data_IF_393045877718
#
_entry.id   IF_393045877718
#
_cell.length_a   1.000
_cell.length_b   1.000
_cell.length_c   1.000
_cell.angle_alpha   90.00
_cell.angle_beta   90.00
_cell.angle_gamma   90.00
#
_symmetry.space_group_name_H-M   'P 1'
#
loop_
_entity.id
_entity.type
_entity.pdbx_description
1 polymer ?
#
# COMPACT_ATOMS: atom_id res chain seq x y z
N UNK A 1 -16.22 19.71 -17.34
CA UNK A 1 -15.75 21.23 -17.34
C UNK A 1 -16.30 22.16 -18.09
N UNK A 2 -17.21 22.05 -18.53
CA UNK A 2 -18.08 23.05 -19.56
C UNK A 2 -19.50 23.42 -18.35
N UNK A 3 -20.24 22.47 -17.79
CA UNK A 3 -21.65 22.15 -16.95
C UNK A 3 -21.52 23.43 -16.01
N UNK A 4 -20.46 23.55 -15.47
CA UNK A 4 -20.29 24.54 -14.13
C UNK A 4 -19.99 25.34 -14.35
N UNK A 5 -19.76 25.94 -15.41
CA UNK A 5 -19.54 27.57 -15.81
C UNK A 5 -21.46 27.92 -16.50
N UNK A 6 -21.83 27.05 -17.06
CA UNK A 6 -22.69 27.64 -17.59
C UNK A 6 -24.14 27.84 -16.88
N UNK A 7 -24.14 26.74 -15.48
CA UNK A 7 -24.85 26.89 -14.36
C UNK A 7 -24.18 28.28 -13.52
N UNK A 8 -23.26 28.69 -13.39
CA UNK A 8 -22.92 29.57 -12.66
C UNK A 8 -23.53 31.09 -13.62
N UNK A 9 -22.92 30.89 -15.06
CA UNK A 9 -23.53 32.35 -15.70
C UNK A 9 -24.92 32.49 -16.00
N UNK A 10 -26.43 31.49 -15.72
CA UNK A 10 -27.42 31.75 -15.81
C UNK A 10 -27.53 31.90 -14.01
N UNK A 11 -26.87 31.91 -13.32
CA UNK A 11 -27.06 32.22 -11.72
C UNK A 11 -26.99 34.25 -11.93
N UNK A 12 -25.37 34.23 -12.61
CA UNK A 12 -25.15 35.74 -12.55
C UNK A 12 -26.14 36.88 -13.32
N UNK A 13 -26.70 36.43 -14.03
CA UNK A 13 -27.60 36.64 -15.36
C UNK A 13 -29.11 37.15 -14.22
N UNK A 14 -29.78 36.37 -13.48
CA UNK A 14 -30.90 36.56 -12.95
C UNK A 14 -30.90 37.18 -11.76
N UNK A 15 -30.11 36.69 -11.12
CA UNK A 15 -29.89 37.57 -9.57
C UNK A 15 -28.90 38.73 -9.12
N UNK A 16 -28.11 39.35 -10.15
CA UNK A 16 -27.34 40.56 -9.96
C UNK A 16 -26.40 39.81 -9.43
N UNK A 17 -24.95 41.57 -9.28
CA UNK A 17 -23.84 40.81 -8.64
C UNK A 17 -23.83 40.41 -7.13
N UNK A 18 -24.60 41.09 -6.15
CA UNK A 18 -24.64 41.05 -4.60
C UNK A 18 -25.05 39.63 -4.01
N UNK A 19 -26.10 38.87 -4.86
CA UNK A 19 -26.46 38.09 -4.85
C UNK A 19 -25.61 36.57 -5.35
N UNK A 20 -25.01 36.62 -6.03
CA UNK A 20 -24.31 36.03 -6.66
C UNK A 20 -22.86 35.93 -5.43
N UNK A 21 -22.35 37.07 -5.50
CA UNK A 21 -21.70 37.20 -3.86
C UNK A 21 -21.78 36.28 -2.72
N UNK A 22 -23.10 36.70 -2.63
CA UNK A 22 -23.38 36.05 -1.27
C UNK A 22 -23.68 34.52 -1.11
N UNK A 23 -24.29 34.17 -2.12
CA UNK A 23 -24.31 32.60 -2.78
C UNK A 23 -22.45 32.40 -2.44
N UNK A 24 -21.66 32.54 -3.18
CA UNK A 24 -20.11 32.19 -3.12
C UNK A 24 -19.69 31.90 -1.96
N UNK A 25 -20.16 33.22 -0.68
CA UNK A 25 -19.38 33.58 0.22
C UNK A 25 -20.20 32.01 1.56
N UNK A 26 -22.08 31.88 1.61
CA UNK A 26 -22.07 30.90 1.82
C UNK A 26 -21.31 29.45 1.60
N UNK A 27 -21.23 29.29 -0.06
CA UNK A 27 -20.71 28.35 -0.44
C UNK A 27 -19.23 27.89 0.26
N UNK A 28 -18.18 29.02 0.43
CA UNK A 28 -17.12 28.84 0.77
C UNK A 28 -17.88 28.69 2.39
N UNK A 29 -18.03 29.21 2.99
CA UNK A 29 -18.39 29.07 4.79
C UNK A 29 -18.31 27.67 4.90
N UNK A 30 -19.67 27.06 3.95
CA UNK A 30 -20.32 25.69 4.07
C UNK A 30 -19.45 24.86 3.50
N UNK A 31 -17.93 25.04 2.46
CA UNK A 31 -17.25 24.09 2.35
C UNK A 31 -16.03 23.95 3.64
N UNK A 32 -15.84 25.55 4.00
CA UNK A 32 -14.85 25.39 5.64
C UNK A 32 -15.37 24.46 6.79
N UNK A 33 -17.15 24.61 6.60
CA UNK A 33 -17.78 23.48 7.85
C UNK A 33 -18.16 22.30 7.24
N UNK A 34 -17.97 21.61 6.04
CA UNK A 34 -17.85 20.67 5.74
C UNK A 34 -16.12 20.18 6.18
N UNK A 35 -15.23 20.67 5.35
CA UNK A 35 -13.96 20.45 5.43
C UNK A 35 -13.70 20.25 7.10
N UNK A 36 -14.09 21.56 8.40
CA UNK A 36 -14.17 21.42 9.81
C UNK A 36 -15.09 20.34 10.51
N UNK A 37 -15.90 19.77 9.51
CA UNK A 37 -16.84 18.52 10.29
C UNK A 37 -16.28 17.20 9.98
N UNK A 38 -15.50 17.35 9.45
CA UNK A 38 -14.30 16.08 9.62
C UNK A 38 -14.42 14.57 8.64
N UNK A 39 -14.85 15.23 7.55
CA UNK A 39 -15.09 13.28 6.18
C UNK A 39 -14.00 13.59 5.25
N UNK A 40 -12.75 14.66 5.71
CA UNK A 40 -11.89 14.16 5.03
C UNK A 40 -10.82 13.73 5.72
N UNK A 41 -10.78 12.12 5.38
CA UNK A 41 -9.85 11.09 6.45
C UNK A 41 -8.76 11.74 5.25
N UNK A 42 -7.70 12.44 5.22
CA UNK A 42 -6.71 13.38 5.17
C UNK A 42 -5.59 12.54 5.81
N UNK A 43 -4.76 11.65 5.57
CA UNK A 43 -3.83 10.61 5.99
C UNK A 43 -2.96 11.77 6.88
N UNK A 44 -3.24 11.82 8.21
CA UNK A 44 -2.06 12.60 9.13
C UNK A 44 -1.24 12.21 9.18
N UNK A 45 0.25 13.49 8.78
CA UNK A 45 1.64 13.22 8.54
C UNK A 45 1.64 12.65 9.70
N UNK A 46 1.56 11.83 10.72
CA UNK A 46 2.10 11.20 11.44
C UNK A 46 2.15 10.05 11.01
N UNK A 47 0.73 9.49 10.16
CA UNK A 47 0.79 8.72 9.44
C UNK A 47 1.75 8.18 8.08
N UNK A 48 2.56 9.00 7.97
CA UNK A 48 3.54 8.36 7.16
C UNK A 48 5.31 8.59 7.65
N UNK A 49 5.12 7.89 8.83
CA UNK A 49 6.55 7.76 9.55
C UNK A 49 6.42 6.71 9.22
N UNK A 50 8.05 6.59 8.61
CA UNK A 50 8.60 5.19 8.72
C UNK A 50 9.07 4.32 9.50
N UNK A 51 8.51 3.09 9.76
CA UNK A 51 8.82 1.92 10.92
C UNK A 51 10.22 1.82 10.49
N UNK A 52 11.00 1.98 12.01
CA UNK A 52 12.24 0.75 12.03
C UNK A 52 12.11 -0.56 11.62
N UNK A 53 12.95 -1.23 10.19
CA UNK A 53 12.69 -2.50 10.03
C UNK A 53 14.03 -3.18 11.02
N UNK A 54 13.24 -4.24 11.25
CA UNK A 54 13.95 -5.06 12.43
C UNK A 54 14.66 -6.18 11.47
N UNK A 55 14.57 -6.78 10.57
CA UNK A 55 15.02 -8.03 10.28
C UNK A 55 16.44 -8.14 9.17
N UNK A 56 16.78 -8.43 9.68
CA UNK A 56 18.48 -8.26 9.32
C UNK A 56 18.66 -9.07 7.85
N UNK A 57 18.25 -8.32 6.60
CA UNK A 57 19.49 -8.93 5.56
C UNK A 57 19.56 -9.95 5.50
N UNK A 58 19.82 -11.32 5.32
CA UNK A 58 20.96 -12.39 5.45
C UNK A 58 21.08 -12.69 3.76
N UNK A 59 22.03 -11.83 3.21
CA UNK A 59 22.38 -11.72 2.28
C UNK A 59 23.98 -12.59 1.87
N UNK A 60 24.28 -13.62 1.33
CA UNK A 60 25.62 -14.63 1.71
C UNK A 60 26.09 -13.84 0.57
N UNK A 61 25.82 -12.75 -0.19
CA UNK A 61 27.24 -12.23 -0.98
C UNK A 61 26.53 -10.91 -1.28
N UNK A 62 27.48 -10.09 -1.85
CA UNK A 62 27.19 -8.11 -2.08
C UNK A 62 26.07 -8.36 -3.27
N UNK A 63 25.03 -7.65 -3.44
CA UNK A 63 23.93 -7.59 -4.10
C UNK A 63 24.04 -6.28 -4.87
N UNK A 64 24.40 -5.93 -6.09
CA UNK A 64 24.89 -4.67 -7.04
C UNK A 64 23.02 -4.28 -6.82
N UNK A 65 22.56 -2.32 -6.41
CA UNK A 65 21.35 -2.03 -6.76
C UNK A 65 20.82 -2.01 -7.96
N UNK A 66 21.42 -2.47 -9.44
CA UNK A 66 21.30 -3.01 -10.02
C UNK A 66 20.23 -4.42 -10.32
N UNK A 67 20.59 -4.84 -9.42
CA UNK A 67 20.35 -6.29 -10.05
C UNK A 67 18.81 -6.87 -10.14
N UNK A 68 18.38 -7.53 -10.75
CA UNK A 68 17.32 -7.74 -10.76
C UNK A 68 16.63 -8.57 -11.77
N UNK A 69 15.58 -8.87 -12.34
CA UNK A 69 14.10 -8.81 -10.94
C UNK A 69 14.42 -9.59 -10.28
N UNK A 70 13.63 -8.81 -8.60
CA UNK A 70 13.57 -9.93 -7.43
C UNK A 70 12.65 -10.17 -6.97
N UNK A 71 12.57 -11.48 -7.17
CA UNK A 71 11.34 -12.12 -6.37
C UNK A 71 11.65 -12.00 -4.60
N UNK A 72 10.63 -12.49 -4.49
CA UNK A 72 9.86 -11.89 -2.88
C UNK A 72 9.18 -13.19 -2.73
N UNK A 73 9.65 -13.92 -1.37
CA UNK A 73 8.39 -14.95 -1.06
C UNK A 73 8.18 -14.95 0.63
N UNK A 74 7.16 -14.77 0.88
CA UNK A 74 6.75 -14.77 3.00
C UNK A 74 5.91 -16.04 2.91
N UNK A 75 6.14 -16.43 4.12
CA UNK A 75 5.25 -17.61 4.49
C UNK A 75 4.93 -17.59 5.62
N UNK A 76 3.85 -17.48 5.57
CA UNK A 76 2.82 -17.70 7.27
C UNK A 76 2.03 -18.67 7.22
N UNK A 77 1.49 -19.04 8.48
CA UNK A 77 0.73 -20.06 9.07
C UNK A 77 0.01 -19.80 9.60
N UNK A 78 -1.43 -19.53 9.45
CA UNK A 78 -3.00 -18.84 9.50
C UNK A 78 -3.88 -20.25 10.19
N UNK A 79 -4.03 -20.28 11.00
CA UNK A 79 -4.78 -21.35 11.61
C UNK A 79 -6.44 -20.81 11.36
N UNK A 80 -7.58 -22.42 10.98
CA UNK A 80 -8.61 -22.29 10.98
C UNK A 80 -9.59 -21.00 11.01
N UNK A 81 -9.46 -20.77 12.39
CA UNK A 81 -10.38 -19.84 12.53
C UNK A 81 -9.82 -18.29 12.67
N UNK A 82 -8.72 -17.82 12.45
CA UNK A 82 -7.64 -16.55 11.82
C UNK A 82 -7.34 -16.74 10.66
N UNK A 83 -8.09 -17.72 9.61
CA UNK A 83 -7.71 -17.80 8.13
C UNK A 83 -8.60 -16.22 7.80
N UNK A 84 -9.60 -16.09 8.02
CA UNK A 84 -10.45 -14.95 7.64
C UNK A 84 -9.63 -13.30 7.44
N UNK A 85 -9.37 -13.41 8.54
CA UNK A 85 -8.39 -12.08 9.73
C UNK A 85 -7.59 -11.67 8.49
N UNK A 86 -6.38 -13.32 8.37
CA UNK A 86 -4.83 -13.13 7.80
C UNK A 86 -5.14 -13.01 6.50
N UNK A 87 -6.43 -13.25 5.69
CA UNK A 87 -6.71 -13.05 4.27
C UNK A 87 -6.51 -11.40 4.08
N UNK A 88 -7.36 -10.99 4.88
CA UNK A 88 -8.28 -9.69 5.29
C UNK A 88 -6.58 -8.45 5.12
N UNK A 89 -6.46 -8.84 6.40
CA UNK A 89 -4.51 -8.16 6.25
C UNK A 89 -3.91 -8.49 5.54
N UNK A 90 -3.89 -9.59 4.46
CA UNK A 90 -2.55 -10.08 3.90
C UNK A 90 -3.17 -9.26 2.35
N UNK A 91 -3.82 -9.09 2.15
CA UNK A 91 -4.63 -8.26 1.11
C UNK A 91 -4.47 -6.92 1.35
N UNK A 92 -4.49 -6.16 2.63
CA UNK A 92 -4.22 -4.81 2.52
C UNK A 92 -3.32 -4.57 2.65
N UNK A 93 -1.84 -5.42 3.23
CA UNK A 93 -0.36 -5.40 3.01
C UNK A 93 -0.52 -5.25 1.25
N UNK A 94 -0.85 -6.11 0.62
CA UNK A 94 -0.59 -6.67 -0.48
C UNK A 94 -0.97 -5.34 -1.66
N UNK A 95 -1.59 -4.84 -1.15
CA UNK A 95 -2.25 -3.54 -1.77
C UNK A 95 -0.86 -2.27 -1.52
N UNK A 96 -0.74 -2.17 -0.49
CA UNK A 96 0.74 -0.89 -0.40
C UNK A 96 1.98 -1.82 -0.93
N UNK A 97 2.38 -3.10 -0.96
CA UNK A 97 3.00 -3.58 -1.85
C UNK A 97 2.94 -3.34 -3.26
N UNK A 98 1.68 -3.46 -3.90
CA UNK A 98 1.77 -2.71 -5.30
C UNK A 98 1.54 -1.35 -5.38
N UNK A 99 1.26 -1.03 -4.74
CA UNK A 99 1.48 0.48 -4.75
C UNK A 99 2.79 1.05 -4.75
N UNK A 100 3.66 0.64 -4.34
CA UNK A 100 5.08 0.66 -4.08
C UNK A 100 6.34 -0.02 -4.69
N UNK A 101 5.42 -0.56 -5.54
CA UNK A 101 6.25 -0.92 -6.87
C UNK A 101 5.97 -2.49 -7.41
N UNK A 102 5.79 -3.23 -6.41
CA UNK A 102 5.49 -4.81 -6.36
C UNK A 102 4.56 -5.14 -8.07
N UNK A 103 5.14 -5.76 -8.35
CA UNK A 103 4.52 -6.42 -9.16
C UNK A 103 3.66 -8.01 -9.23
N UNK A 104 2.84 -8.95 -10.11
CA UNK A 104 2.60 -9.97 -9.84
C UNK A 104 2.27 -10.31 -8.14
N UNK A 105 2.05 -9.50 -7.47
CA UNK A 105 1.83 -9.80 -6.06
C UNK A 105 0.26 -10.84 -6.14
N UNK A 106 0.53 -11.56 -5.68
CA UNK A 106 -0.27 -13.24 -4.95
C UNK A 106 -0.28 -13.35 -3.60
N UNK A 107 -1.40 -14.18 -3.40
CA UNK A 107 -1.03 -15.00 -1.95
C UNK A 107 -1.38 -16.52 -2.34
N UNK A 108 -0.85 -17.70 -1.93
CA UNK A 108 -1.53 -18.56 -2.15
C UNK A 108 -1.38 -19.42 -0.65
N UNK A 109 -2.40 -20.56 -1.37
CA UNK A 109 -2.41 -21.79 -0.12
C UNK A 109 -1.93 -22.32 -0.87
N UNK A 110 -0.86 -23.51 0.40
CA UNK A 110 -0.17 -24.39 0.36
C UNK A 110 -1.20 -26.21 0.22
N UNK A 111 -1.21 -26.52 -1.10
CA UNK A 111 -1.95 -27.89 -0.83
C UNK A 111 -1.82 -28.80 -0.26
N UNK A 112 -0.34 -28.96 0.20
CA UNK A 112 -0.11 -30.31 1.51
C UNK A 112 -0.48 -29.47 2.75
N UNK A 113 -0.05 -28.29 2.99
CA UNK A 113 -0.42 -27.70 4.49
C UNK A 113 -1.58 -26.97 4.11
N UNK A 114 -2.74 -27.08 4.51
CA UNK A 114 -3.73 -25.88 4.36
C UNK A 114 -4.09 -24.48 4.86
N UNK A 115 -3.00 -24.53 6.09
CA UNK A 115 -2.84 -23.21 7.35
C UNK A 115 -1.66 -22.26 6.93
N UNK A 116 -1.27 -23.04 5.37
CA UNK A 116 0.17 -22.63 5.18
C UNK A 116 -0.22 -21.46 4.20
N UNK A 117 0.42 -20.39 3.78
CA UNK A 117 0.07 -19.50 2.88
C UNK A 117 1.02 -18.71 2.58
N UNK A 118 1.67 -18.68 1.32
CA UNK A 118 2.93 -18.04 0.78
C UNK A 118 2.36 -16.51 -0.21
N UNK A 119 2.85 -15.78 0.55
CA UNK A 119 2.96 -14.13 -0.46
C UNK A 119 3.95 -14.52 -1.50
N UNK A 120 3.86 -14.05 -2.40
CA UNK A 120 4.78 -13.92 -3.86
C UNK A 120 4.37 -12.45 -4.51
N UNK A 121 5.51 -12.05 -4.68
CA UNK A 121 5.86 -10.79 -5.83
C UNK A 121 7.35 -10.64 -5.97
N UNK A 122 7.18 -9.54 -7.10
CA UNK A 122 8.58 -9.08 -8.12
C UNK A 122 8.25 -7.99 -8.04
N UNK A 123 9.99 -7.53 -7.81
CA UNK A 123 10.21 -5.77 -8.07
C UNK A 123 11.42 -5.99 -8.85
N UNK A 124 11.58 -4.53 -9.35
CA UNK A 124 12.31 -4.49 -11.06
C UNK A 124 14.00 -4.74 -10.10
N UNK A 125 14.38 -3.82 -9.20
CA UNK A 125 15.81 -4.30 -8.70
C UNK A 125 15.82 -4.07 -7.37
N UNK A 126 17.36 -4.65 -7.07
CA UNK A 126 17.41 -4.53 -5.72
C UNK A 126 17.29 -3.61 -4.41
N UNK A 127 17.69 -2.84 -5.40
CA UNK A 127 17.32 -1.00 -4.70
C UNK A 127 15.82 -0.72 -4.61
N UNK A 128 14.76 -1.38 -5.60
CA UNK A 128 13.83 -0.83 -5.19
C UNK A 128 12.71 -1.64 -4.44
N UNK A 129 13.42 -3.02 -4.27
CA UNK A 129 12.99 -4.04 -2.81
C UNK A 129 13.62 -3.14 -1.34
N UNK A 130 14.66 -2.95 -1.23
CA UNK A 130 14.89 -1.64 -0.02
C UNK A 130 14.27 -0.21 -0.02
N UNK A 131 14.18 -0.24 -1.12
CA UNK A 131 12.94 1.32 -0.91
C UNK A 131 12.00 0.87 -0.65
N UNK A 132 11.19 -0.17 -1.19
CA UNK A 132 9.86 -0.88 -0.63
C UNK A 132 9.71 -0.76 0.55
N UNK A 133 11.12 -1.69 1.12
CA UNK A 133 10.84 -1.91 3.10
C UNK A 133 11.03 -1.04 3.75
N UNK A 134 11.65 0.22 3.07
CA UNK A 134 11.66 1.82 3.50
C UNK A 134 10.91 2.82 4.04
N UNK A 135 9.43 2.12 3.07
CA UNK A 135 8.09 3.13 2.63
C UNK A 135 6.88 2.32 3.73
N UNK A 136 7.16 1.30 4.47
CA UNK A 136 5.87 1.29 5.18
C UNK A 136 6.09 1.92 6.04
N UNK A 137 4.73 2.84 6.21
CA UNK A 137 4.20 3.78 6.56
C UNK A 137 3.23 3.52 8.06
N UNK A 138 3.27 4.35 9.00
CA UNK A 138 2.00 4.15 9.91
C UNK A 138 1.01 3.52 9.82
N UNK A 139 0.07 4.56 8.23
CA UNK A 139 -0.83 4.15 7.91
C UNK A 139 -1.26 2.35 7.50
N UNK A 140 -0.19 1.73 6.98
CA UNK A 140 0.03 0.43 7.05
C UNK A 140 0.49 -0.33 8.27
N UNK A 141 0.76 0.20 9.08
CA UNK A 141 1.47 -0.67 10.29
C UNK A 141 0.72 -1.49 11.01
N UNK A 142 -0.70 -1.03 11.45
CA UNK A 142 -1.53 -1.95 11.84
C UNK A 142 -2.00 -3.57 11.19
N UNK A 143 -1.92 -3.33 10.07
CA UNK A 143 -2.02 -4.80 9.14
C UNK A 143 -0.72 -5.26 8.88
N UNK A 144 0.45 -4.40 8.84
CA UNK A 144 1.73 -5.04 8.82
C UNK A 144 1.84 -5.92 9.90
N UNK A 145 1.38 -5.52 11.24
CA UNK A 145 1.83 -6.08 12.16
C UNK A 145 1.29 -7.02 12.69
N UNK A 146 -0.13 -6.69 12.14
CA UNK A 146 -1.28 -8.37 12.27
C UNK A 146 -0.46 -9.44 11.00
N UNK A 147 -0.10 -9.54 9.82
CA UNK A 147 0.33 -10.28 9.32
C UNK A 147 1.85 -10.64 9.79
N UNK A 148 2.47 -9.90 9.92
CA UNK A 148 3.83 -10.33 10.74
C UNK A 148 3.60 -11.48 12.02
N UNK A 149 2.52 -11.12 12.69
CA UNK A 149 2.37 -12.36 13.51
C UNK A 149 2.07 -13.59 13.34
N UNK A 150 1.75 -13.57 11.99
CA UNK A 150 1.57 -14.79 11.08
C UNK A 150 2.44 -15.65 10.97
N UNK A 151 3.66 -14.90 10.44
CA UNK A 151 4.55 -15.29 10.13
C UNK A 151 5.15 -16.77 10.68
N UNK A 152 5.79 -17.65 10.00
CA UNK A 152 6.24 -19.07 10.82
C UNK A 152 7.66 -18.80 11.66
N UNK A 153 7.35 -18.84 12.60
CA UNK A 153 8.90 -19.43 13.19
C UNK A 153 10.16 -20.13 12.64
N UNK A 154 9.68 -21.21 11.80
CA UNK A 154 10.02 -22.41 11.58
C UNK A 154 10.59 -22.32 10.37
N UNK A 155 10.04 -21.61 9.48
CA UNK A 155 10.27 -21.45 8.26
C UNK A 155 11.26 -20.30 7.93
N UNK A 156 12.75 -20.55 7.06
CA UNK A 156 13.61 -19.62 7.20
C UNK A 156 13.19 -18.73 6.53
N UNK A 157 13.66 -17.45 7.11
CA UNK A 157 13.13 -15.67 6.79
C UNK A 157 12.62 -15.34 5.16
N UNK A 158 11.92 -14.54 5.09
CA UNK A 158 11.63 -13.99 3.73
C UNK A 158 12.77 -14.06 2.70
N UNK A 159 12.31 -15.19 1.83
CA UNK A 159 13.18 -15.69 0.97
C UNK A 159 13.23 -14.33 -0.52
N UNK A 160 14.45 -14.21 -0.95
CA UNK A 160 14.81 -13.52 -2.13
C UNK A 160 15.64 -14.44 -3.31
N UNK A 161 15.05 -14.17 -4.14
CA UNK A 161 15.51 -14.75 -5.53
C UNK A 161 16.25 -13.61 -6.49
N UNK A 162 16.75 -14.07 -7.00
CA UNK A 162 17.18 -12.35 -8.35
C UNK A 162 17.06 -13.45 -9.83
N UNK A 163 16.36 -13.24 -10.34
CA UNK A 163 16.51 -13.56 -11.98
C UNK A 163 17.63 -13.81 -12.72
N UNK A 164 17.97 -14.98 -12.91
CA UNK A 164 19.18 -15.07 -13.85
C UNK A 164 18.58 -15.34 -15.73
N UNK A 165 19.26 -14.76 -16.18
CA UNK A 165 19.01 -14.41 -17.69
C UNK A 165 19.48 -16.26 -18.17
N UNK A 166 19.62 -16.81 -18.91
CA UNK A 166 20.09 -18.13 -19.42
C UNK A 166 21.13 -17.55 -20.18
N UNK A 167 22.27 -18.23 -19.94
CA UNK A 167 23.78 -18.53 -20.63
C UNK A 167 23.13 -18.58 -22.16
N UNK A 168 23.69 -17.70 -22.86
CA UNK A 168 23.55 -18.48 -24.04
C UNK A 168 25.17 -19.08 -24.50
N UNK A 169 24.56 -20.34 -24.65
CA UNK A 169 25.63 -21.13 -25.44
C UNK A 169 26.40 -21.54 -26.60
#
# INVERSE_FOLDING_TARGET
MAVGGFLWGVVAEVAGLQTSLLASSIAMVAGLWITRRGVFILGSEADYRVVPQTDKLLIATEVAHSDGPVSVETVYIAAPAMRAEFIRAAYAVGKTRRRNGARNWRLYRDLAEPDRYVERFIVESWLDYLRQRARVTHADQRSEVLLSSYEDPGSMVTRRYISQAPQSM
#
